data_IF_738970069920
#
_entry.id   IF_738970069920
#
_cell.length_a   1.000
_cell.length_b   1.000
_cell.length_c   1.000
_cell.angle_alpha   90.00
_cell.angle_beta   90.00
_cell.angle_gamma   90.00
#
_symmetry.space_group_name_H-M   'P 1'
#
loop_
_entity.id
_entity.type
_entity.pdbx_description
1 polymer ?
#
# COMPACT_ATOMS: atom_id res chain seq x y z
N UNK A 1 26.47 6.50 7.90
CA UNK A 1 26.88 5.53 8.04
C UNK A 1 26.15 4.06 7.25
N UNK A 2 26.53 3.37 6.17
CA UNK A 2 25.96 2.15 5.51
C UNK A 2 24.60 1.06 6.84
N UNK A 3 25.09 1.24 7.83
CA UNK A 3 24.29 0.38 8.88
C UNK A 3 23.08 0.93 9.04
N UNK A 4 23.14 2.07 9.25
CA UNK A 4 21.93 3.33 9.30
C UNK A 4 21.03 3.04 8.43
N UNK A 5 21.00 3.21 6.84
CA UNK A 5 20.78 2.89 5.46
C UNK A 5 19.45 1.58 5.79
N UNK A 6 20.85 0.39 5.96
CA UNK A 6 20.19 -0.77 5.84
C UNK A 6 19.05 -0.93 6.90
N UNK A 7 19.19 -0.37 8.46
CA UNK A 7 18.25 -0.57 9.11
C UNK A 7 16.58 0.63 8.81
N UNK A 8 16.62 1.34 7.78
CA UNK A 8 15.95 2.46 7.57
C UNK A 8 14.64 1.11 6.26
N UNK A 9 15.65 0.72 5.71
CA UNK A 9 15.17 -0.19 4.51
C UNK A 9 14.45 -1.39 4.96
N UNK A 10 15.01 -2.14 6.18
CA UNK A 10 14.47 -3.13 6.80
C UNK A 10 13.01 -2.78 7.69
N UNK A 11 12.70 -1.90 7.87
CA UNK A 11 11.57 -0.99 8.53
C UNK A 11 10.73 -0.45 8.09
N UNK A 12 11.47 -0.50 6.79
CA UNK A 12 10.24 -0.20 5.57
C UNK A 12 9.61 -1.36 5.18
N UNK A 13 10.36 -2.03 4.69
CA UNK A 13 9.94 -3.43 3.92
C UNK A 13 8.58 -4.37 5.38
N UNK A 14 9.41 -3.62 6.68
CA UNK A 14 8.71 -4.67 7.90
C UNK A 14 7.30 -3.77 7.95
N UNK A 15 7.44 -2.24 7.85
CA UNK A 15 6.20 -1.27 8.49
C UNK A 15 5.00 -1.75 6.53
N UNK A 16 6.00 -1.80 5.82
CA UNK A 16 4.39 -2.47 4.71
C UNK A 16 3.69 -3.39 4.75
N UNK A 17 4.91 -4.27 5.18
CA UNK A 17 4.16 -5.35 5.21
C UNK A 17 3.13 -5.54 6.54
N UNK A 18 3.19 -5.18 7.47
CA UNK A 18 2.46 -5.13 8.62
C UNK A 18 1.35 -4.03 8.63
N UNK A 19 1.42 -3.16 7.60
CA UNK A 19 0.60 -2.39 7.14
C UNK A 19 -0.98 -2.35 6.12
N UNK A 20 -0.32 -3.54 4.95
CA UNK A 20 -0.91 -4.36 4.43
C UNK A 20 -1.87 -5.32 5.29
N UNK A 21 -0.91 -6.15 6.03
CA UNK A 21 -1.93 -7.35 6.71
C UNK A 21 -3.00 -6.40 7.58
N UNK A 22 -2.69 -5.31 8.07
CA UNK A 22 -3.98 -5.10 9.17
C UNK A 22 -5.02 -4.46 8.44
N UNK A 23 -5.05 -4.29 6.94
CA UNK A 23 -5.27 -3.49 6.56
C UNK A 23 -6.50 -5.08 5.46
N UNK A 24 -6.13 -5.97 5.82
CA UNK A 24 -6.98 -7.30 5.21
C UNK A 24 -7.65 -7.51 6.22
N UNK A 25 -8.73 -7.09 6.45
CA UNK A 25 -9.85 -7.56 7.67
C UNK A 25 -10.93 -6.96 6.95
N UNK A 26 -11.39 -7.07 5.73
CA UNK A 26 -12.65 -7.09 5.19
C UNK A 26 -12.36 -7.48 3.85
N UNK A 27 -13.39 -7.94 3.55
CA UNK A 27 -13.77 -9.00 1.75
C UNK A 27 -12.91 -7.72 0.94
N UNK A 28 -11.77 -8.15 0.35
CA UNK A 28 -11.18 -7.61 -1.00
C UNK A 28 -10.94 -5.93 -0.53
N UNK A 29 -10.70 -5.90 0.78
CA UNK A 29 -10.01 -3.96 1.54
C UNK A 29 -8.85 -4.17 0.69
N UNK A 30 -7.99 -5.05 1.24
CA UNK A 30 -6.13 -4.82 0.78
C UNK A 30 -6.28 -5.33 -0.74
N UNK A 31 -6.58 -6.24 -1.39
CA UNK A 31 -6.80 -6.53 -2.59
C UNK A 31 -6.75 -5.20 -3.71
N UNK A 32 -8.01 -4.32 -3.70
CA UNK A 32 -7.47 -3.38 -5.08
C UNK A 32 -6.63 -2.30 -4.54
N UNK A 33 -6.14 -1.75 -2.89
CA UNK A 33 -5.55 -0.78 -2.98
C UNK A 33 -3.75 -1.36 -3.66
N UNK A 34 -3.63 -2.58 -3.28
CA UNK A 34 -2.17 -3.20 -3.49
C UNK A 34 -2.50 -3.07 -5.05
N UNK A 35 -3.45 -3.82 -5.89
CA UNK A 35 -3.32 -3.14 -7.32
C UNK A 35 -2.82 -2.02 -7.97
N UNK A 36 -3.32 -1.07 -6.84
CA UNK A 36 -3.38 0.07 -7.60
C UNK A 36 -2.01 0.52 -7.13
N UNK A 37 -1.54 0.09 -5.86
CA UNK A 37 -0.04 0.62 -5.54
C UNK A 37 0.95 0.01 -6.22
N UNK A 38 0.73 -1.39 -7.11
CA UNK A 38 1.43 -2.05 -8.08
C UNK A 38 1.60 -1.51 -9.18
N UNK A 39 0.31 -0.60 -9.63
CA UNK A 39 0.53 -0.32 -10.88
C UNK A 39 1.23 1.05 -11.33
N UNK A 40 0.75 1.88 -9.89
CA UNK A 40 2.06 2.87 -9.51
C UNK A 40 3.46 2.87 -10.03
N UNK A 41 3.85 1.53 -9.62
CA UNK A 41 4.98 0.94 -9.32
C UNK A 41 5.42 0.52 -10.68
N UNK A 42 4.69 -0.11 -11.00
CA UNK A 42 5.01 -0.84 -12.60
C UNK A 42 5.43 0.36 -13.91
N UNK A 43 4.56 1.61 -13.27
CA UNK A 43 4.71 2.64 -14.55
C UNK A 43 5.87 3.18 -14.15
N UNK A 44 6.52 3.88 -12.34
CA UNK A 44 7.39 4.61 -11.91
C UNK A 44 8.61 3.65 -12.45
N UNK A 45 8.92 2.11 -12.19
CA UNK A 45 9.58 1.39 -12.54
C UNK A 45 10.01 1.47 -14.32
N UNK A 46 8.93 1.33 -14.93
CA UNK A 46 9.30 1.74 -16.40
C UNK A 46 9.99 3.02 -16.83
N UNK A 47 9.25 4.13 -16.35
CA UNK A 47 9.83 5.60 -16.36
C UNK A 47 10.92 5.98 -16.31
N UNK A 48 11.49 5.01 -14.83
CA UNK A 48 13.01 5.45 -14.01
C UNK A 48 13.97 4.76 -15.11
N UNK A 49 13.40 3.14 -15.24
CA UNK A 49 14.48 2.77 -15.91
C UNK A 49 14.67 2.88 -17.37
N UNK A 50 14.07 4.34 -17.98
CA UNK A 50 14.07 4.59 -19.29
C UNK A 50 14.77 5.75 -19.49
N UNK A 51 16.10 5.93 -20.05
CA UNK A 51 16.38 7.00 -20.36
C UNK A 51 15.98 8.44 -20.79
N UNK A 52 15.24 7.87 -22.03
CA UNK A 52 14.32 9.60 -22.48
C UNK A 52 13.26 9.66 -21.53
N UNK A 53 12.22 9.07 -20.75
CA UNK A 53 11.51 9.21 -20.15
C UNK A 53 11.40 9.95 -18.31
N UNK A 54 13.02 9.52 -18.02
CA UNK A 54 13.55 9.58 -17.07
C UNK A 54 13.74 10.99 -17.15
N UNK A 55 14.60 11.59 -18.54
CA UNK A 55 15.14 12.72 -18.82
C UNK A 55 13.97 13.95 -18.79
N UNK A 56 12.81 13.57 -19.78
CA UNK A 56 11.55 14.37 -19.68
C UNK A 56 11.10 14.33 -18.54
N UNK A 57 10.79 13.71 -17.66
CA UNK A 57 10.14 13.73 -15.99
C UNK A 57 11.11 14.49 -15.49
N UNK A 58 12.62 14.85 -15.76
CA UNK A 58 13.71 14.89 -14.60
C UNK A 58 13.51 14.38 -13.76
N UNK A 59 13.34 13.03 -12.97
CA UNK A 59 13.62 11.92 -12.61
C UNK A 59 15.15 11.26 -12.45
N UNK A 60 15.28 10.68 -11.94
CA UNK A 60 16.75 9.81 -11.67
C UNK A 60 16.59 8.48 -12.50
N UNK A 61 17.65 8.38 -13.61
CA UNK A 61 17.46 7.23 -14.47
C UNK A 61 18.43 6.10 -13.45
N UNK A 62 17.68 4.94 -13.37
CA UNK A 62 18.39 3.91 -12.52
C UNK A 62 17.99 2.43 -13.90
N UNK A 63 19.49 2.36 -14.07
CA UNK A 63 19.59 0.97 -15.16
C UNK A 63 19.02 -0.03 -14.85
N UNK A 64 18.56 -1.24 -15.15
CA UNK A 64 18.26 -2.26 -14.83
C UNK A 64 16.61 -2.07 -14.26
N UNK A 65 16.01 -1.03 -13.53
CA UNK A 65 14.99 -0.72 -12.61
C UNK A 65 13.61 -0.94 -13.61
N UNK A 66 13.87 -0.94 -14.83
CA UNK A 66 12.42 -1.60 -15.79
C UNK A 66 12.05 -3.12 -15.90
N UNK A 67 12.93 -3.47 -15.49
CA UNK A 67 12.35 -5.37 -15.39
C UNK A 67 11.71 -5.16 -13.98
N UNK A 68 11.73 -4.35 -13.12
CA UNK A 68 10.66 -4.69 -12.10
C UNK A 68 9.12 -4.05 -12.11
N UNK A 69 9.08 -3.67 -13.52
CA UNK A 69 7.79 -3.35 -14.27
C UNK A 69 7.00 -4.69 -14.52
N UNK A 70 7.72 -5.74 -14.60
CA UNK A 70 7.27 -7.18 -14.97
C UNK A 70 7.13 -7.84 -13.31
N UNK A 71 7.61 -7.66 -12.82
CA UNK A 71 7.22 -8.18 -11.47
C UNK A 71 6.13 -7.61 -10.75
N UNK A 72 5.67 -6.16 -10.83
CA UNK A 72 4.93 -5.53 -10.68
C UNK A 72 3.33 -5.97 -11.29
N UNK A 73 3.82 -6.11 -12.53
CA UNK A 73 2.29 -7.15 -13.03
C UNK A 73 2.01 -8.23 -13.19
N UNK A 74 3.16 -8.97 -12.57
CA UNK A 74 2.74 -10.33 -11.96
C UNK A 74 2.27 -10.14 -10.92
N UNK A 75 2.53 -8.87 -9.95
CA UNK A 75 1.64 -8.73 -8.46
C UNK A 75 0.04 -8.35 -8.77
N UNK A 76 0.04 -7.40 -10.08
CA UNK A 76 -1.04 -7.11 -10.59
C UNK A 76 -1.91 -8.28 -11.14
N UNK A 77 -1.73 -9.13 -12.01
CA UNK A 77 -2.06 -10.26 -12.64
C UNK A 77 -2.72 -11.24 -11.16
N UNK A 78 -2.38 -11.22 -10.59
CA UNK A 78 -2.53 -12.65 -9.50
C UNK A 78 -3.49 -11.61 -8.47
N UNK A 79 -3.50 -10.28 -8.01
CA UNK A 79 -4.06 -10.05 -7.18
C UNK A 79 -5.86 -9.98 -7.80
N UNK A 80 -5.63 -9.46 -9.30
CA UNK A 80 -6.71 -9.70 -10.16
C UNK A 80 -7.64 -11.12 -10.07
N UNK A 81 -7.06 -12.01 -10.55
CA UNK A 81 -6.99 -13.12 -10.31
C UNK A 81 -7.91 -13.63 -9.09
N UNK A 82 -7.21 -13.43 -7.61
CA UNK A 82 -8.06 -13.89 -6.44
C UNK A 82 -9.42 -12.30 -6.19
N UNK A 83 -8.61 -11.55 -6.71
CA UNK A 83 -9.88 -10.69 -6.17
C UNK A 83 -11.53 -11.17 -6.88
N UNK A 84 -11.38 -11.72 -8.32
CA UNK A 84 -12.41 -12.57 -8.63
C UNK A 84 -12.93 -13.18 -7.36
N UNK A 85 -12.39 -13.66 -6.57
CA UNK A 85 -13.24 -14.61 -5.81
C UNK A 85 -13.06 -14.09 -3.89
N UNK A 86 -12.00 -13.33 -4.10
CA UNK A 86 -12.03 -12.27 -2.54
C UNK A 86 -12.89 -11.03 -2.62
N UNK A 87 -13.56 -10.25 -3.89
CA UNK A 87 -14.57 -9.54 -3.39
C UNK A 87 -16.24 -9.73 -2.85
N UNK A 88 -16.08 -8.34 -2.27
CA UNK A 88 -17.89 -9.05 -1.45
C UNK A 88 -18.38 -9.89 -1.80
N UNK A 89 -19.35 -10.77 -1.18
CA UNK A 89 -19.25 -11.47 -0.81
C UNK A 89 -17.70 -12.61 -1.04
N UNK A 90 -16.73 -12.54 0.34
CA UNK A 90 -15.70 -13.14 -0.33
C UNK A 90 -16.24 -15.11 -0.40
N UNK A 91 -15.32 -15.38 -1.03
CA UNK A 91 -15.46 -17.15 -1.66
C UNK A 91 -13.93 -17.32 -0.72
N UNK A 92 -12.41 -16.85 -0.54
CA UNK A 92 -11.35 -16.87 -0.05
C UNK A 92 -10.73 -15.88 0.28
N UNK A 93 -10.32 -15.96 1.13
CA UNK A 93 -9.24 -14.95 1.96
C UNK A 93 -8.10 -14.84 1.84
N UNK A 94 -7.22 -14.01 2.10
CA UNK A 94 -5.78 -13.74 1.41
C UNK A 94 -4.99 -14.35 2.86
N UNK A 95 -5.03 -14.35 4.04
CA UNK A 95 -4.51 -14.46 5.00
C UNK A 95 -3.26 -13.55 5.13
N UNK A 96 -2.43 -13.86 6.66
CA UNK A 96 -1.30 -13.48 6.95
C UNK A 96 -0.39 -13.72 5.90
N UNK A 97 0.12 -14.86 5.49
CA UNK A 97 0.92 -15.55 4.09
C UNK A 97 0.71 -14.47 2.81
N UNK A 98 -0.51 -14.31 2.14
CA UNK A 98 -0.77 -13.44 1.42
C UNK A 98 -0.11 -11.83 1.04
N UNK A 99 -0.62 -11.41 2.90
CA UNK A 99 -1.40 -9.87 2.99
C UNK A 99 0.28 -9.48 3.59
N UNK A 100 1.25 -10.11 3.91
CA UNK A 100 2.76 -9.93 4.18
C UNK A 100 3.12 -10.34 3.27
N UNK A 101 3.78 -10.75 2.43
CA UNK A 101 4.86 -10.80 1.24
C UNK A 101 3.84 -10.03 0.07
N UNK A 102 2.75 -9.24 0.10
CA UNK A 102 2.28 -8.13 -0.94
C UNK A 102 2.86 -6.69 -0.21
N UNK A 103 2.20 -6.67 1.21
CA UNK A 103 2.85 -5.38 1.86
C UNK A 103 4.69 -5.50 1.89
N UNK A 104 5.15 -6.41 1.73
CA UNK A 104 7.03 -6.69 2.10
C UNK A 104 7.04 -6.27 0.43
N UNK A 105 6.64 -7.09 -0.27
CA UNK A 105 6.94 -6.51 -2.39
C UNK A 105 6.85 -5.11 -2.22
N UNK A 106 5.42 -4.54 -2.18
CA UNK A 106 5.55 -3.31 -2.77
C UNK A 106 6.83 -2.45 -1.47
N UNK A 107 7.32 -2.55 -0.20
CA UNK A 107 8.18 -2.16 0.38
C UNK A 107 9.16 -2.56 -0.29
N UNK A 108 9.77 -3.75 -0.98
CA UNK A 108 10.91 -4.25 -1.48
C UNK A 108 11.15 -2.72 -2.85
N UNK A 109 10.15 -3.42 -3.18
CA UNK A 109 9.95 -2.24 -4.86
C UNK A 109 10.05 -0.78 -4.83
N UNK A 110 9.98 -0.32 -3.89
CA UNK A 110 9.69 1.25 -3.62
C UNK A 110 11.06 1.90 -2.99
N UNK A 111 11.95 0.94 -2.48
CA UNK A 111 13.30 0.99 -2.45
C UNK A 111 14.42 0.99 -3.73
N UNK A 112 13.75 -0.05 -4.20
CA UNK A 112 14.45 -0.36 -5.63
C UNK A 112 14.61 0.69 -6.64
N UNK A 113 12.94 1.59 -6.08
CA UNK A 113 12.52 2.39 -7.54
C UNK A 113 13.11 3.95 -7.19
N UNK A 114 13.86 4.17 -6.13
CA UNK A 114 14.04 5.28 -4.68
C UNK A 114 13.00 5.96 -4.71
N UNK A 115 11.57 5.44 -4.54
CA UNK A 115 10.40 5.94 -4.81
C UNK A 115 9.73 5.98 -2.94
N UNK A 116 10.39 5.90 -1.87
CA UNK A 116 10.00 5.70 -0.70
C UNK A 116 8.61 6.65 -0.31
N UNK A 117 8.79 7.46 -0.41
CA UNK A 117 7.98 8.70 0.00
C UNK A 117 6.32 9.03 -0.99
N UNK A 118 7.02 8.21 -2.62
CA UNK A 118 5.64 7.99 -3.48
C UNK A 118 4.60 6.80 -2.78
N UNK A 119 5.49 5.73 -2.12
CA UNK A 119 5.10 4.57 -1.64
C UNK A 119 4.27 5.19 -0.34
N UNK A 120 4.38 6.01 0.55
CA UNK A 120 3.54 6.35 1.65
C UNK A 120 2.22 7.19 0.96
N UNK A 121 2.27 7.83 0.03
CA UNK A 121 1.60 8.93 -0.24
C UNK A 121 0.38 7.54 -1.54
N UNK A 122 0.73 6.76 -2.21
CA UNK A 122 -0.17 6.06 -3.02
C UNK A 122 -0.63 4.89 -1.85
N UNK A 123 0.02 4.43 -1.28
CA UNK A 123 -0.29 3.65 -0.28
C UNK A 123 -0.68 3.99 1.07
N UNK A 124 -1.36 5.29 1.10
CA UNK A 124 -1.50 6.23 2.39
C UNK A 124 -2.81 5.87 3.06
N UNK A 125 -3.77 4.54 2.32
CA UNK A 125 -4.61 4.07 2.69
C UNK A 125 -4.26 2.72 3.90
N UNK A 126 -3.26 1.85 3.79
CA UNK A 126 -2.51 1.32 4.62
C UNK A 126 -1.54 2.16 5.70
N UNK A 127 -1.25 2.72 5.57
CA UNK A 127 -0.67 4.05 6.21
C UNK A 127 -1.80 4.30 7.35
N UNK A 128 -2.78 5.15 7.14
CA UNK A 128 -4.06 5.30 7.46
C UNK A 128 -4.54 4.19 8.63
N UNK A 129 -4.63 2.83 7.93
CA UNK A 129 -5.07 1.47 8.63
C UNK A 129 -3.74 1.84 10.27
N UNK A 130 -2.93 1.97 9.99
CA UNK A 130 -1.67 1.00 10.56
C UNK A 130 -1.55 2.23 11.89
N UNK A 131 -1.72 3.52 11.29
CA UNK A 131 -1.58 4.69 12.08
C UNK A 131 -2.88 4.85 12.65
N UNK A 132 -4.30 4.40 12.67
CA UNK A 132 -4.63 4.15 13.82
C UNK A 132 -4.86 2.96 14.96
N UNK A 133 -4.56 2.09 14.63
CA UNK A 133 -4.18 0.89 15.43
C UNK A 133 -3.13 1.66 16.60
N UNK A 134 -1.90 2.10 15.94
CA UNK A 134 -0.98 2.93 17.25
C UNK A 134 -1.45 4.34 17.84
N UNK A 135 -2.12 4.61 17.36
CA UNK A 135 -2.80 5.91 17.80
C UNK A 135 -4.24 5.30 19.15
N UNK A 136 -4.69 4.49 18.80
CA UNK A 136 -5.58 3.75 19.44
C UNK A 136 -4.77 3.14 20.58
N UNK A 137 -3.41 2.48 20.45
CA UNK A 137 -3.15 1.45 21.01
C UNK A 137 -2.20 2.69 22.68
N UNK A 138 -1.73 3.35 22.08
CA UNK A 138 -0.88 4.75 22.60
C UNK A 138 -2.07 5.98 23.51
N UNK A 139 -3.15 5.74 23.35
CA UNK A 139 -4.35 6.84 23.58
C UNK A 139 -4.97 5.52 24.96
N UNK A 140 -4.87 4.15 24.59
CA UNK A 140 -5.81 3.75 25.91
C UNK A 140 -4.62 3.30 26.60
N UNK A 141 -3.38 3.12 26.36
CA UNK A 141 -2.09 3.14 26.96
C UNK A 141 -1.98 4.58 27.94
N UNK A 142 -1.84 5.74 27.57
CA UNK A 142 -1.98 6.43 28.21
C UNK A 142 -3.16 7.22 28.94
N UNK A 143 -4.02 7.30 28.36
CA UNK A 143 -5.51 7.59 28.85
C UNK A 143 -6.49 6.64 29.75
N UNK A 144 -6.24 5.44 29.43
CA UNK A 144 -7.14 4.37 29.32
C UNK A 144 -8.79 4.36 28.62
N UNK A 145 -8.30 5.80 27.64
CA UNK A 145 -9.95 6.07 26.61
C UNK A 145 -9.56 5.55 25.35
N UNK A 146 -10.74 5.18 24.20
CA UNK A 146 -10.55 4.98 23.29
C UNK A 146 -11.02 5.94 22.48
N UNK A 147 -9.79 6.11 21.66
CA UNK A 147 -10.25 7.52 20.18
C UNK A 147 -11.12 6.55 19.45
N UNK A 148 -10.68 6.08 18.74
CA UNK A 148 -11.92 5.02 17.53
C UNK A 148 -12.59 4.07 18.33
N UNK A 149 -13.96 3.45 17.97
CA UNK A 149 -14.83 2.49 18.61
C UNK A 149 -13.92 1.63 18.54
N UNK A 150 -13.61 1.20 17.69
CA UNK A 150 -12.34 -0.21 17.29
C UNK A 150 -11.29 0.14 16.19
N UNK A 151 -10.56 -0.53 16.29
CA UNK A 151 -9.33 -0.27 15.51
C UNK A 151 -8.85 -1.60 14.72
N UNK A 152 -8.06 -1.47 13.82
CA UNK A 152 -7.94 -0.62 12.77
C UNK A 152 -8.87 0.16 12.18
N UNK A 153 -8.88 1.23 11.53
CA UNK A 153 -9.99 2.14 10.88
C UNK A 153 -11.15 1.83 10.56
N UNK A 154 -11.40 0.97 9.70
CA UNK A 154 -12.28 0.22 8.72
C UNK A 154 -13.58 -0.29 9.66
N UNK A 155 -12.80 -1.03 10.97
CA UNK A 155 -13.94 -1.64 11.76
C UNK A 155 -14.41 -0.43 12.70
N UNK A 156 -13.84 0.85 12.80
CA UNK A 156 -14.42 2.22 13.47
C UNK A 156 -16.14 2.42 12.15
N UNK A 157 -15.97 2.22 10.98
CA UNK A 157 -16.87 2.33 10.03
C UNK A 157 -18.00 1.24 10.19
N UNK A 158 -17.75 0.52 10.46
CA UNK A 158 -18.62 -0.73 10.87
C UNK A 158 -19.32 -0.67 11.81
N UNK A 159 -18.74 -0.48 13.10
CA UNK A 159 -18.96 -0.13 14.53
C UNK A 159 -20.36 1.06 14.48
N UNK A 160 -19.65 2.32 13.45
CA UNK A 160 -21.10 3.28 13.29
C UNK A 160 -22.06 2.45 12.26
N UNK A 161 -22.35 1.64 11.96
CA UNK A 161 -23.35 1.10 11.15
C UNK A 161 -23.27 0.91 10.09
N UNK A 162 -22.07 1.27 9.08
CA UNK A 162 -21.84 1.25 7.46
C UNK A 162 -21.77 -0.46 7.16
N UNK A 163 -22.31 -0.36 6.33
CA UNK A 163 -22.17 -1.99 5.47
C UNK A 163 -20.80 -2.15 5.29
N UNK A 164 -20.31 -3.46 4.97
CA UNK A 164 -19.24 -3.51 4.48
C UNK A 164 -18.44 -3.20 3.19
N UNK A 165 -19.50 -4.11 2.59
CA UNK A 165 -19.38 -3.98 1.19
C UNK A 165 -19.30 -1.94 0.81
N UNK A 166 -19.91 -1.31 1.73
CA UNK A 166 -20.44 0.26 1.48
C UNK A 166 -18.51 1.18 2.16
N UNK A 167 -17.87 0.35 3.03
CA UNK A 167 -16.83 0.44 3.44
C UNK A 167 -15.48 0.23 2.69
N UNK A 168 -15.66 -0.92 1.92
CA UNK A 168 -15.07 -1.76 0.90
C UNK A 168 -14.76 -0.28 -0.21
N UNK A 169 -15.49 -0.43 -0.88
CA UNK A 169 -15.98 0.78 -1.97
C UNK A 169 -15.34 1.89 -1.88
N UNK A 170 -15.46 2.77 -0.62
CA UNK A 170 -14.94 3.98 -0.48
C UNK A 170 -13.90 3.96 -0.09
N UNK A 171 -13.10 3.10 0.70
CA UNK A 171 -12.17 2.50 0.69
C UNK A 171 -11.03 2.70 -0.54
N UNK A 172 -11.79 1.56 -1.76
CA UNK A 172 -10.96 1.56 -2.80
C UNK A 172 -10.97 3.22 -3.59
N UNK A 173 -12.37 4.02 -3.57
CA UNK A 173 -12.25 5.22 -4.16
C UNK A 173 -10.94 6.10 -3.64
N UNK A 174 -10.76 6.16 -2.41
CA UNK A 174 -9.83 7.12 -1.57
C UNK A 174 -8.55 6.29 -1.72
N UNK A 175 -8.20 4.94 -2.08
CA UNK A 175 -6.94 4.35 -2.44
C UNK A 175 -6.65 4.90 -4.10
N UNK A 176 -7.67 4.79 -4.83
CA UNK A 176 -7.60 5.31 -6.46
C UNK A 176 -7.04 6.63 -6.43
N UNK A 177 -7.63 8.13 -5.64
CA UNK A 177 -7.05 9.40 -5.43
C UNK A 177 -5.77 9.24 -4.71
N UNK A 178 -5.50 8.64 -3.65
CA UNK A 178 -4.35 8.64 -3.23
C UNK A 178 -3.27 7.97 -4.37
N UNK A 179 -3.17 7.11 -5.16
CA UNK A 179 -2.22 6.70 -6.82
C UNK A 179 -2.56 7.59 -7.24
N UNK A 180 -3.73 8.52 -7.53
CA UNK A 180 -3.19 9.33 -8.64
C UNK A 180 -2.37 10.73 -8.05
N UNK A 181 -2.61 11.05 -6.93
CA UNK A 181 -1.85 12.13 -6.36
C UNK A 181 -0.38 11.50 -6.28
N UNK A 182 -0.12 10.04 -5.21
CA UNK A 182 1.09 9.58 -5.70
C UNK A 182 1.87 10.08 -6.96
N UNK A 183 1.02 9.69 -8.33
CA UNK A 183 1.66 9.83 -9.80
C UNK A 183 1.86 11.00 -9.86
N UNK A 184 1.36 11.74 -9.73
CA UNK A 184 1.26 13.23 -9.75
C UNK A 184 2.16 14.01 -9.16
N UNK A 185 2.91 13.56 -8.01
CA UNK A 185 4.20 14.21 -7.08
C UNK A 185 5.47 13.64 -8.37
N UNK A 186 5.31 12.68 -9.06
CA UNK A 186 6.89 12.54 -10.15
C UNK A 186 6.98 13.72 -10.55
N UNK A 187 6.07 15.19 -10.78
CA UNK A 187 6.38 15.73 -11.79
C UNK A 187 6.69 16.93 -10.89
N UNK A 188 6.33 17.23 -9.58
CA UNK A 188 6.35 18.39 -8.80
C UNK A 188 7.63 18.49 -8.39
N UNK A 189 8.65 19.26 -8.36
CA UNK A 189 10.28 19.70 -8.25
C UNK A 189 9.78 21.19 -8.24
#
# INVERSE_FOLDING_TARGET
SSRGLGDVYKRQIVGSSNAVNLTDGLDGLATVPVILVASCFAFISYVTGNIVFSEYLQIPYIEGVGEVAVFCGAIIGACLGFLWFNAPPAKIFMGDTGSLALGGSLGAVSIITKHEIVLAITGGLFVFEAFSVIVQVISFKLTGKRIFKMAPIHHHFEKKGWHESTVVIRFWIISLILAMVGLATLKVR
#
